data_IF_573604436898
#
_entry.id   IF_573604436898
#
_cell.length_a   1.000
_cell.length_b   1.000
_cell.length_c   1.000
_cell.angle_alpha   90.00
_cell.angle_beta   90.00
_cell.angle_gamma   90.00
#
_symmetry.space_group_name_H-M   'P 1'
#
loop_
_entity.id
_entity.type
_entity.pdbx_description
1 polymer ?
#
# COMPACT_ATOMS: atom_id res chain seq x y z
N UNK A 1 -1.37 -11.54 -2.10
CA UNK A 1 -1.94 -11.33 -0.21
C UNK A 1 -2.78 -10.36 0.08
N UNK A 2 -3.02 -9.12 -0.11
CA UNK A 2 -4.56 -8.54 -0.22
C UNK A 2 -5.31 -9.00 -0.32
N UNK A 3 -5.93 -9.39 -1.59
CA UNK A 3 -6.99 -9.62 -2.08
C UNK A 3 -7.61 -11.56 -0.93
N UNK A 4 -6.55 -12.03 -0.63
CA UNK A 4 -7.12 -13.07 -0.19
C UNK A 4 -7.85 -12.86 1.38
N UNK A 5 -6.70 -11.58 1.96
CA UNK A 5 -6.82 -11.14 3.30
C UNK A 5 -8.30 -10.92 3.50
N UNK A 6 -8.44 -9.44 2.59
CA UNK A 6 -9.55 -8.70 2.38
C UNK A 6 -11.01 -10.00 2.15
N UNK A 7 -10.78 -10.76 1.40
CA UNK A 7 -11.69 -11.76 1.45
C UNK A 7 -11.88 -12.34 2.89
N UNK A 8 -11.63 -13.24 3.32
CA UNK A 8 -10.82 -13.75 4.43
C UNK A 8 -11.36 -13.18 6.08
N UNK A 9 -10.98 -11.84 6.13
CA UNK A 9 -11.43 -10.98 7.12
C UNK A 9 -12.41 -10.54 6.95
N UNK A 10 -12.73 -9.84 6.00
CA UNK A 10 -14.47 -9.44 5.72
C UNK A 10 -15.56 -9.68 4.70
N UNK A 11 -15.34 -10.78 3.80
CA UNK A 11 -15.55 -11.59 3.08
C UNK A 11 -16.24 -10.73 2.35
N UNK A 12 -15.57 -9.24 1.60
CA UNK A 12 -15.61 -8.74 0.72
C UNK A 12 -14.66 -8.86 -0.45
N UNK A 13 -15.10 -8.79 -1.52
CA UNK A 13 -13.93 -8.07 -2.96
C UNK A 13 -13.24 -7.21 -3.06
N UNK A 14 -11.92 -6.78 -3.11
CA UNK A 14 -11.59 -5.23 -3.24
C UNK A 14 -11.06 -5.18 -4.53
N UNK A 15 -11.20 -4.04 -5.22
CA UNK A 15 -10.29 -3.56 -6.35
C UNK A 15 -9.27 -3.10 -6.06
N UNK A 16 -7.94 -3.91 -6.17
CA UNK A 16 -6.24 -3.79 -6.05
C UNK A 16 -6.21 -2.48 -6.65
N UNK A 17 -6.88 -1.96 -7.79
CA UNK A 17 -6.24 -0.96 -8.86
C UNK A 17 -6.49 0.04 -8.14
N UNK A 18 -7.10 0.20 -6.94
CA UNK A 18 -7.10 1.38 -5.69
C UNK A 18 -5.73 1.75 -5.11
N UNK A 19 -5.01 0.65 -5.28
CA UNK A 19 -4.05 0.97 -4.33
C UNK A 19 -2.56 1.78 -5.48
N UNK A 20 -2.71 1.63 -7.23
CA UNK A 20 -2.09 2.34 -7.63
C UNK A 20 -2.70 3.85 -8.47
N UNK A 21 -4.24 3.59 -8.19
CA UNK A 21 -4.62 4.71 -8.86
C UNK A 21 -5.69 5.23 -7.69
N UNK A 22 -5.35 6.79 -7.44
CA UNK A 22 -6.03 7.50 -6.84
C UNK A 22 -7.85 7.56 -6.99
N UNK A 23 -8.05 7.80 -8.02
CA UNK A 23 -9.86 7.76 -7.90
C UNK A 23 -10.51 6.13 -7.88
N UNK A 24 -9.75 5.03 -7.42
CA UNK A 24 -10.88 4.13 -7.59
C UNK A 24 -10.66 4.22 -5.38
N UNK A 25 -11.77 3.89 -5.29
CA UNK A 25 -12.11 3.92 -3.59
C UNK A 25 -11.66 2.27 -3.34
N UNK A 26 -10.88 2.31 -2.10
CA UNK A 26 -10.47 0.91 -1.64
C UNK A 26 -11.41 0.04 -1.51
N UNK A 27 -12.65 0.53 -0.58
CA UNK A 27 -13.59 0.01 -0.12
C UNK A 27 -13.78 -0.89 0.93
N UNK A 28 -12.37 -0.26 1.77
CA UNK A 28 -12.48 -0.67 3.11
C UNK A 28 -11.97 0.35 3.90
N UNK A 29 -12.46 0.28 5.51
CA UNK A 29 -11.92 1.25 6.58
C UNK A 29 -10.67 1.71 6.01
N UNK A 30 -11.04 3.19 6.18
CA UNK A 30 -9.38 4.28 5.85
C UNK A 30 -8.91 3.67 4.95
N UNK A 31 -9.33 2.72 3.65
CA UNK A 31 -8.48 2.06 2.66
C UNK A 31 -7.40 3.57 2.05
N UNK A 32 -8.34 4.88 1.73
CA UNK A 32 -7.51 5.75 1.11
C UNK A 32 -6.73 7.00 1.75
N UNK A 33 -7.10 6.45 2.86
CA UNK A 33 -5.91 7.32 3.88
C UNK A 33 -4.67 6.68 3.97
N UNK A 34 -5.09 5.24 4.25
CA UNK A 34 -3.68 4.41 4.57
C UNK A 34 -2.90 4.44 2.99
N UNK A 35 -3.38 4.62 2.04
CA UNK A 35 -2.93 4.08 0.64
C UNK A 35 -1.98 5.68 -0.06
N UNK A 36 -2.59 6.50 0.98
CA UNK A 36 -1.86 8.18 0.79
C UNK A 36 -0.49 8.23 1.84
N UNK A 37 -0.79 7.49 2.64
CA UNK A 37 -0.18 7.26 3.79
C UNK A 37 1.53 6.96 3.55
N UNK A 38 1.20 5.37 3.10
CA UNK A 38 2.10 4.87 2.51
C UNK A 38 3.00 5.38 1.33
N UNK A 39 2.25 5.93 0.63
CA UNK A 39 2.91 6.65 -0.65
C UNK A 39 3.44 8.37 -0.46
N UNK A 40 2.60 8.64 0.99
CA UNK A 40 4.33 9.72 1.24
C UNK A 40 4.77 9.34 2.00
N UNK A 41 4.82 8.04 2.73
CA UNK A 41 6.41 7.56 3.18
C UNK A 41 7.17 6.74 2.05
N UNK A 42 6.79 6.50 1.17
CA UNK A 42 7.88 6.00 -0.03
C UNK A 42 8.33 6.96 -1.01
N UNK A 43 7.74 8.23 -0.79
CA UNK A 43 8.23 9.58 -2.07
C UNK A 43 8.63 10.39 -1.19
N UNK A 44 8.62 10.23 0.81
CA UNK A 44 8.74 11.55 1.09
C UNK A 44 7.98 12.92 1.31
N UNK A 45 6.73 12.70 0.14
CA UNK A 45 5.68 13.95 -0.10
C UNK A 45 4.59 14.40 0.61
N UNK A 46 4.24 15.22 0.84
CA UNK A 46 3.08 15.23 1.83
C UNK A 46 2.83 14.57 2.75
N UNK A 47 3.88 13.95 3.79
CA UNK A 47 4.27 13.37 4.96
C UNK A 47 3.01 13.52 6.25
N UNK A 48 3.26 15.04 6.29
CA UNK A 48 2.46 15.49 7.44
C UNK A 48 0.85 15.90 7.38
N UNK A 49 0.67 15.93 6.40
CA UNK A 49 -0.80 15.87 5.31
C UNK A 49 -1.90 14.57 5.58
N UNK A 50 -0.89 13.36 5.01
CA UNK A 50 -1.13 12.71 5.15
C UNK A 50 -1.55 11.70 6.10
N UNK A 51 -0.37 11.84 7.37
CA UNK A 51 -0.23 11.60 8.96
C UNK A 51 -1.51 12.51 9.11
N UNK A 52 -1.84 13.38 9.24
CA UNK A 52 -2.77 14.34 9.45
C UNK A 52 -4.14 13.82 9.08
N UNK A 53 -4.19 13.77 8.26
CA UNK A 53 -5.56 12.88 8.05
C UNK A 53 -5.75 11.44 8.49
N UNK A 54 -5.19 10.40 8.21
CA UNK A 54 -5.40 9.32 8.91
C UNK A 54 -5.52 9.05 10.60
N UNK A 55 -4.90 9.93 11.01
CA UNK A 55 -5.36 10.52 12.93
C UNK A 55 -6.48 10.86 12.88
N UNK A 56 -7.24 11.56 11.75
CA UNK A 56 -8.36 11.91 12.01
C UNK A 56 -9.45 11.17 11.98
N UNK A 57 -9.42 10.51 10.72
CA UNK A 57 -10.48 9.28 10.45
C UNK A 57 -10.55 8.02 11.01
N UNK A 58 -9.02 7.64 11.55
CA UNK A 58 -8.64 6.51 12.23
C UNK A 58 -7.82 6.33 13.79
N UNK A 59 -7.61 7.71 14.26
CA UNK A 59 -6.76 7.59 15.16
C UNK A 59 -5.50 7.54 15.21
N UNK A 60 -4.95 7.70 16.26
CA UNK A 60 -3.13 7.80 16.37
C UNK A 60 -2.47 6.69 16.44
N UNK A 61 -3.51 5.35 17.39
CA UNK A 61 -2.89 4.23 17.27
C UNK A 61 -3.14 3.12 16.11
N UNK A 62 -3.90 3.30 15.07
CA UNK A 62 -3.84 2.73 13.83
C UNK A 62 -3.08 3.68 13.07
N UNK A 63 -3.03 5.03 12.87
CA UNK A 63 -2.03 5.41 12.59
C UNK A 63 -0.58 5.19 12.48
N UNK A 64 -0.15 4.97 13.71
CA UNK A 64 0.90 4.30 14.36
C UNK A 64 1.32 3.09 13.49
N UNK A 65 0.29 1.94 13.69
CA UNK A 65 0.50 0.50 13.39
C UNK A 65 0.84 0.81 12.08
N UNK A 66 0.05 1.53 11.04
CA UNK A 66 0.69 2.17 9.51
C UNK A 66 1.78 2.45 9.04
N UNK A 67 2.03 3.31 10.13
CA UNK A 67 3.34 3.62 9.76
C UNK A 67 4.42 2.62 9.89
N UNK A 68 4.31 1.76 11.21
CA UNK A 68 5.36 0.43 11.29
C UNK A 68 5.23 -0.26 10.06
N UNK A 69 4.02 -0.97 9.52
CA UNK A 69 4.39 -1.51 8.75
C UNK A 69 4.76 -1.01 7.73
N UNK A 70 4.69 0.04 7.05
CA UNK A 70 5.46 0.92 6.05
C UNK A 70 6.94 0.97 6.36
N UNK A 71 7.02 1.45 7.36
CA UNK A 71 8.84 1.12 7.73
C UNK A 71 9.23 -0.12 7.84
N UNK A 72 8.39 -0.94 7.78
CA UNK A 72 8.85 -2.15 7.82
C UNK A 72 9.67 -2.69 6.19
N UNK A 73 8.38 -2.24 5.47
CA UNK A 73 8.93 -2.82 4.20
C UNK A 73 10.11 -1.45 3.88
N UNK A 74 9.55 -0.51 3.80
CA UNK A 74 11.16 0.77 3.57
C UNK A 74 12.29 -0.30 3.91
N UNK A 75 12.91 -0.51 5.04
CA UNK A 75 14.07 -1.56 5.28
C UNK A 75 13.58 -2.72 4.49
N UNK A 76 12.98 -3.61 4.38
CA UNK A 76 12.96 -4.66 3.62
C UNK A 76 13.40 -3.91 2.18
N UNK A 77 13.08 -3.05 1.52
CA UNK A 77 13.11 -2.82 -0.26
C UNK A 77 14.72 -2.55 -0.04
N UNK A 78 15.55 -1.42 1.05
CA UNK A 78 16.50 -1.27 0.87
C UNK A 78 17.49 -2.66 1.30
N UNK A 79 17.23 -3.71 1.44
CA UNK A 79 18.00 -4.42 1.83
C UNK A 79 17.72 -5.30 0.22
N UNK A 80 16.64 -5.51 -0.45
CA UNK A 80 16.78 -6.04 -1.68
C UNK A 80 17.41 -5.25 -2.95
N UNK A 81 17.18 -4.03 -2.37
CA UNK A 81 17.96 -2.78 -3.40
C UNK A 81 19.90 -3.10 -3.12
N UNK A 82 20.00 -3.04 -1.63
CA UNK A 82 21.39 -3.64 -1.81
C UNK A 82 21.94 -4.49 -1.89
N UNK A 83 21.27 -5.70 -1.78
CA UNK A 83 21.91 -7.12 -2.26
C UNK A 83 21.50 -7.32 -3.54
N UNK A 84 21.11 -6.50 -4.82
CA UNK A 84 20.63 -6.84 -6.35
C UNK A 84 19.13 -8.33 -6.16
N UNK A 85 18.96 -8.36 -5.46
CA UNK A 85 17.62 -9.46 -5.61
C UNK A 85 16.52 -9.10 -6.73
N UNK A 86 16.63 -10.34 -7.09
CA UNK A 86 16.10 -10.01 -8.36
C UNK A 86 14.58 -10.31 -8.29
N UNK A 87 13.28 -9.38 -8.80
CA UNK A 87 12.20 -9.69 -8.62
C UNK A 87 11.84 -11.18 -9.54
N UNK A 88 11.09 -11.91 -8.35
CA UNK A 88 10.81 -13.21 -9.03
C UNK A 88 9.58 -13.28 -10.50
N UNK A 89 9.92 -13.65 -11.11
CA UNK A 89 9.10 -13.86 -12.31
C UNK A 89 7.35 -14.13 -12.18
N UNK A 90 7.05 -15.26 -11.36
CA UNK A 90 5.73 -15.23 -10.67
C UNK A 90 5.23 -14.37 -9.99
N UNK A 91 5.71 -12.93 -9.79
CA UNK A 91 4.80 -11.96 -9.30
C UNK A 91 4.66 -10.72 -10.46
N UNK A 92 5.21 -10.98 -11.51
CA UNK A 92 4.54 -10.33 -12.88
C UNK A 92 3.41 -10.15 -13.03
N UNK A 93 2.56 -11.42 -13.04
CA UNK A 93 0.77 -10.77 -12.51
C UNK A 93 0.19 -10.16 -11.92
N UNK A 94 0.96 -9.23 -11.40
CA UNK A 94 0.50 -8.14 -10.16
C UNK A 94 0.24 -6.85 -10.93
N UNK A 95 0.97 -6.80 -11.84
CA UNK A 95 0.99 -5.69 -13.03
C UNK A 95 -0.24 -5.77 -13.25
N UNK A 96 -0.81 -6.44 -14.26
CA UNK A 96 -2.21 -7.17 -14.75
C UNK A 96 -3.18 -6.97 -13.53
N UNK A 97 -2.76 -7.08 -11.89
CA UNK A 97 -4.25 -7.29 -11.24
C UNK A 97 -3.94 -5.44 -10.66
N UNK A 98 -3.16 -4.72 -10.93
CA UNK A 98 -2.85 -3.24 -10.23
C UNK A 98 -2.73 -2.42 -11.46
N UNK A 99 -3.74 -3.13 -12.70
CA UNK A 99 -3.67 -2.16 -14.19
C UNK A 99 -2.46 -0.99 -14.60
N UNK A 100 -1.24 -1.96 -14.11
CA UNK A 100 0.00 -1.55 -14.23
C UNK A 100 0.51 -1.83 -15.76
N UNK A 101 0.31 -1.47 -16.58
CA UNK A 101 1.11 -1.74 -18.31
C UNK A 101 2.66 -1.72 -17.98
N UNK A 102 3.61 -3.29 -18.14
CA UNK A 102 4.69 -2.98 -17.73
C UNK A 102 5.79 -2.59 -19.01
N UNK A 103 6.46 -2.31 -18.98
CA UNK A 103 7.55 -1.59 -20.52
C UNK A 103 7.58 -3.06 -21.16
N UNK A 104 7.28 -3.30 -22.52
CA UNK A 104 7.33 -4.76 -23.59
C UNK A 104 8.68 -4.64 -23.72
#
# INVERSE_FOLDING_TARGET
MLRASVQTTTGTSVDLRAVADAGIDPGIAWGAELRDLATAMATGERLDESRSALIRVADRRVTAAAVGVCANFEMMNRILDATGCPVPARLRHLEGLLGIAGPQ
#
